data_IF_979124079456
#
_entry.id   IF_979124079456
#
_cell.length_a   1.000
_cell.length_b   1.000
_cell.length_c   1.000
_cell.angle_alpha   90.00
_cell.angle_beta   90.00
_cell.angle_gamma   90.00
#
_symmetry.space_group_name_H-M   'P 1'
#
loop_
_entity.id
_entity.type
_entity.pdbx_description
1 polymer ?
#
# COMPACT_ATOMS: atom_id res chain seq x y z
N UNK A 1 8.83 -0.10 0.25
CA UNK A 1 8.91 -0.38 -0.65
C UNK A 1 7.63 -0.51 -1.75
N UNK A 2 7.66 -0.23 -2.70
CA UNK A 2 7.07 -0.70 -3.72
C UNK A 2 7.08 -1.92 -5.03
N UNK A 3 6.54 -2.62 -5.71
CA UNK A 3 6.85 -3.61 -6.75
C UNK A 3 6.17 -3.36 -7.89
N UNK A 4 6.77 -3.96 -8.97
CA UNK A 4 6.12 -4.62 -10.15
C UNK A 4 6.16 -6.02 -10.75
N UNK A 5 5.17 -6.35 -11.31
CA UNK A 5 5.05 -7.76 -11.90
C UNK A 5 6.38 -8.11 -12.55
N UNK A 6 6.82 -7.34 -13.42
CA UNK A 6 8.48 -7.78 -13.94
C UNK A 6 9.68 -7.76 -13.18
N UNK A 7 9.64 -7.41 -11.82
CA UNK A 7 10.30 -7.63 -11.17
C UNK A 7 10.48 -8.68 -9.98
N UNK A 8 9.42 -9.42 -9.81
CA UNK A 8 9.03 -10.66 -9.40
C UNK A 8 9.01 -11.78 -10.73
N UNK A 9 8.61 -11.66 -11.57
CA UNK A 9 9.14 -12.31 -12.64
C UNK A 9 10.92 -12.57 -13.25
N UNK A 10 11.16 -11.80 -13.12
CA UNK A 10 12.66 -11.74 -13.55
C UNK A 10 13.82 -11.08 -12.59
N UNK A 11 13.43 -10.63 -11.53
CA UNK A 11 14.63 -10.30 -10.74
C UNK A 11 14.18 -10.70 -9.28
N UNK A 12 13.50 -11.80 -9.26
CA UNK A 12 13.49 -12.13 -7.65
C UNK A 12 13.62 -12.43 -6.27
N UNK A 13 15.66 -12.32 -7.05
CA UNK A 13 16.16 -12.74 -5.59
C UNK A 13 17.02 -11.25 -5.58
N UNK A 14 16.96 -10.57 -6.63
CA UNK A 14 16.86 -8.91 -5.88
C UNK A 14 16.16 -8.32 -5.09
N UNK A 15 14.66 -8.63 -5.92
CA UNK A 15 13.44 -8.09 -4.71
C UNK A 15 13.20 -8.55 -3.89
N UNK A 16 13.56 -9.80 -3.90
CA UNK A 16 13.34 -10.37 -1.94
C UNK A 16 14.55 -10.12 -0.74
N UNK A 17 15.97 -9.71 -1.48
CA UNK A 17 16.47 -9.05 -1.02
C UNK A 17 16.28 -7.35 -0.45
N UNK A 18 16.02 -6.70 -1.23
CA UNK A 18 15.28 -5.63 -0.74
C UNK A 18 14.11 -5.39 -0.16
N UNK A 19 13.09 -6.41 0.08
CA UNK A 19 11.64 -6.37 1.08
C UNK A 19 12.11 -6.88 2.29
N UNK A 20 13.76 -7.91 2.64
CA UNK A 20 14.05 -8.19 3.70
C UNK A 20 14.82 -6.85 4.21
N UNK A 21 15.19 -5.99 3.52
CA UNK A 21 15.44 -4.62 3.90
C UNK A 21 14.54 -3.55 4.48
N UNK A 22 13.80 -3.70 3.45
CA UNK A 22 12.18 -2.95 3.83
C UNK A 22 11.84 -2.51 5.02
N UNK A 23 11.10 -1.75 5.62
CA UNK A 23 10.04 -1.83 6.95
C UNK A 23 9.26 -1.65 6.65
N UNK A 24 9.03 -1.07 5.20
CA UNK A 24 7.25 -1.40 4.80
C UNK A 24 7.23 -1.80 3.55
N UNK A 25 6.60 -2.58 3.06
CA UNK A 25 5.92 -3.21 1.84
C UNK A 25 4.45 -2.78 1.40
N UNK A 26 4.64 -1.85 0.34
CA UNK A 26 3.04 -1.67 -0.21
C UNK A 26 2.49 -2.51 -1.84
N UNK A 27 2.31 -3.56 -1.29
CA UNK A 27 1.90 -4.37 -2.48
C UNK A 27 0.55 -4.43 -3.08
N UNK A 28 -0.10 -4.86 -4.31
CA UNK A 28 -1.61 -5.29 -4.72
C UNK A 28 -1.75 -6.79 -4.42
N UNK A 29 -2.82 -6.92 -4.62
CA UNK A 29 -3.34 -8.66 -4.29
C UNK A 29 -2.36 -9.60 -5.27
N UNK A 30 -2.05 -9.36 -6.99
CA UNK A 30 -1.92 -10.17 -6.77
C UNK A 30 -0.16 -10.04 -7.35
N UNK A 31 0.30 -9.06 -7.20
CA UNK A 31 2.05 -9.17 -6.40
C UNK A 31 1.93 -10.05 -5.01
N UNK A 32 1.77 -9.84 -4.07
CA UNK A 32 1.61 -10.26 -3.07
C UNK A 32 1.43 -12.23 -3.17
N UNK A 33 0.29 -12.72 -3.96
CA UNK A 33 -0.03 -14.10 -4.42
C UNK A 33 1.14 -14.24 -5.42
N UNK A 34 1.63 -13.39 -6.40
CA UNK A 34 3.00 -14.10 -7.24
C UNK A 34 4.22 -14.23 -6.57
N UNK A 35 4.25 -13.33 -5.36
CA UNK A 35 5.39 -13.67 -4.47
C UNK A 35 5.63 -14.56 -3.89
N UNK A 36 4.25 -15.03 -2.95
CA UNK A 36 4.13 -16.26 -2.34
C UNK A 36 4.19 -17.41 -2.31
N UNK A 37 3.19 -17.64 -3.83
CA UNK A 37 2.81 -18.55 -4.73
C UNK A 37 1.15 -19.34 -4.38
N UNK A 38 0.69 -18.23 -3.59
CA UNK A 38 -0.22 -18.53 -2.62
C UNK A 38 -1.40 -17.81 -3.61
N UNK A 39 -3.02 -18.75 -3.50
CA UNK A 39 -3.84 -18.10 -4.60
C UNK A 39 -5.00 -17.21 -3.62
N UNK A 40 -4.80 -17.35 -2.83
CA UNK A 40 -5.45 -16.11 -1.67
C UNK A 40 -4.01 -15.25 -0.84
N UNK A 41 -4.62 -14.09 -1.38
CA UNK A 41 -3.81 -12.97 -0.69
C UNK A 41 -3.14 -13.22 0.81
N UNK A 42 -4.47 -13.38 1.62
CA UNK A 42 -4.42 -13.49 3.15
C UNK A 42 -3.72 -14.35 3.44
N UNK A 43 -3.29 -15.59 2.78
CA UNK A 43 -2.43 -16.66 2.98
C UNK A 43 -0.63 -16.08 2.75
N UNK A 44 -0.93 -15.16 1.88
CA UNK A 44 0.42 -14.67 1.90
C UNK A 44 1.10 -14.11 2.47
N UNK A 45 0.32 -13.16 3.38
CA UNK A 45 0.97 -12.54 4.44
C UNK A 45 1.93 -13.17 5.30
N UNK A 46 1.46 -14.57 5.91
CA UNK A 46 2.48 -14.75 6.64
C UNK A 46 4.03 -15.04 6.46
N UNK A 47 3.60 -15.57 5.12
CA UNK A 47 4.82 -16.41 4.42
C UNK A 47 5.97 -15.19 4.25
N UNK A 48 5.47 -14.01 3.49
CA UNK A 48 5.88 -12.72 3.23
C UNK A 48 6.26 -11.83 4.20
N UNK A 49 6.09 -11.96 5.10
CA UNK A 49 6.38 -11.22 6.58
C UNK A 49 7.71 -12.23 7.24
N UNK A 50 7.55 -13.97 7.15
CA UNK A 50 8.36 -14.53 7.87
C UNK A 50 9.60 -14.36 6.87
N UNK A 51 9.53 -14.45 5.63
CA UNK A 51 10.42 -14.21 4.86
C UNK A 51 10.76 -15.78 4.36
N UNK A 52 9.78 -16.48 4.27
CA UNK A 52 9.64 -17.95 4.40
C UNK A 52 9.84 -18.22 2.54
N UNK A 53 8.70 -17.39 1.55
CA UNK A 53 8.71 -17.37 0.23
C UNK A 53 9.70 -16.56 -0.41
N UNK A 54 10.67 -16.01 0.37
CA UNK A 54 11.07 -15.49 -0.36
C UNK A 54 12.46 -16.31 -0.79
N UNK A 55 13.73 -15.30 -1.94
CA UNK A 55 14.71 -16.13 -2.03
C UNK A 55 15.52 -16.40 -0.94
N UNK A 56 16.47 -17.59 -0.69
CA UNK A 56 17.01 -18.22 0.58
C UNK A 56 15.65 -18.55 1.86
N UNK A 57 14.95 -18.50 1.81
CA UNK A 57 13.62 -19.08 2.48
C UNK A 57 14.03 -17.78 3.94
N UNK A 58 13.11 -18.61 4.81
CA UNK A 58 13.53 -18.03 6.67
C UNK A 58 15.25 -18.27 7.24
N UNK A 59 15.71 -18.96 6.64
CA UNK A 59 17.08 -19.00 7.24
C UNK A 59 18.19 -17.41 6.58
N UNK A 60 17.39 -16.73 5.38
CA UNK A 60 17.84 -15.75 4.98
C UNK A 60 17.37 -14.46 6.00
N UNK A 61 16.55 -14.58 6.79
CA UNK A 61 16.19 -13.68 7.46
C UNK A 61 14.45 -13.54 7.33
N UNK A 62 13.99 -12.53 8.22
CA UNK A 62 12.63 -12.29 7.81
C UNK A 62 12.45 -11.08 6.79
N UNK A 63 11.07 -11.30 6.31
CA UNK A 63 10.77 -10.17 5.37
C UNK A 63 10.07 -8.98 5.60
N UNK A 64 9.60 -8.13 4.94
CA UNK A 64 9.25 -6.59 5.39
C UNK A 64 8.84 -6.42 7.20
N UNK A 65 8.89 -5.59 7.91
CA UNK A 65 8.34 -5.42 8.77
C UNK A 65 6.99 -5.10 9.26
N UNK A 66 6.52 -4.35 8.15
CA UNK A 66 5.07 -4.14 7.96
C UNK A 66 4.51 -4.64 6.02
N UNK A 67 3.45 -5.27 6.14
CA UNK A 67 2.97 -5.46 5.05
C UNK A 67 1.46 -4.64 4.24
N UNK A 68 1.14 -3.46 3.42
CA UNK A 68 0.04 -3.02 3.20
C UNK A 68 -0.44 -3.68 1.65
N UNK A 69 -1.37 -3.79 1.49
CA UNK A 69 -1.98 -4.73 0.29
C UNK A 69 -3.05 -3.66 -0.24
N UNK A 70 -2.74 -3.21 -1.55
CA UNK A 70 -3.91 -2.67 -2.30
C UNK A 70 -4.64 -3.30 -2.77
N UNK A 71 -5.82 -2.85 -2.60
CA UNK A 71 -7.23 -4.11 -2.75
C UNK A 71 -8.13 -3.29 -4.44
N UNK A 72 -7.95 -1.95 -4.63
CA UNK A 72 -8.34 -1.34 -5.87
C UNK A 72 -9.27 -0.84 -5.05
N UNK A 73 -10.94 -1.19 -6.17
CA UNK A 73 -12.10 -0.98 -5.37
C UNK A 73 -12.57 -1.57 -4.35
N UNK A 74 -12.16 -2.60 -3.75
CA UNK A 74 -11.97 -3.28 -2.40
C UNK A 74 -10.87 -2.28 -0.89
N UNK A 75 -10.37 -1.27 -1.57
CA UNK A 75 -9.69 -0.45 -0.55
C UNK A 75 -8.13 -0.93 -0.32
N UNK A 76 -7.76 -1.13 1.23
CA UNK A 76 -6.17 -1.19 1.63
C UNK A 76 -6.88 -2.12 2.44
N UNK A 77 -5.64 -2.96 2.92
CA UNK A 77 -5.22 -3.98 4.05
C UNK A 77 -4.02 -4.05 4.58
N UNK A 78 -3.65 -3.62 5.76
CA UNK A 78 -2.30 -3.31 6.61
C UNK A 78 -2.18 -4.40 7.76
N UNK A 79 -1.02 -4.57 7.66
CA UNK A 79 -0.24 -5.79 8.38
C UNK A 79 0.66 -5.48 9.07
N UNK A 80 0.91 -5.06 10.39
CA UNK A 80 1.80 -4.13 11.05
C UNK A 80 2.19 -4.75 12.28
N UNK A 81 3.31 -4.42 12.64
CA UNK A 81 3.82 -4.96 14.14
C UNK A 81 2.87 -4.66 15.46
N UNK A 82 2.01 -3.42 15.05
CA UNK A 82 0.86 -2.89 16.07
C UNK A 82 -0.48 -3.19 16.10
N UNK A 83 -0.96 -3.73 14.75
CA UNK A 83 -2.03 -4.60 14.54
C UNK A 83 -2.34 -4.46 13.14
N UNK A 84 -3.80 -4.40 13.01
CA UNK A 84 -4.00 -4.92 11.57
C UNK A 84 -5.16 -3.68 11.46
N UNK A 85 -4.65 -2.92 9.98
CA UNK A 85 -6.32 -1.90 9.62
C UNK A 85 -6.67 -2.08 8.30
N UNK A 86 -7.73 -2.26 8.19
CA UNK A 86 -8.37 -2.27 6.90
C UNK A 86 -9.10 -1.18 6.49
N UNK A 87 -9.41 -0.63 5.74
CA UNK A 87 -10.10 0.79 5.44
C UNK A 87 -10.95 0.17 3.61
N UNK A 88 -12.06 0.76 3.77
CA UNK A 88 -12.56 0.67 2.07
C UNK A 88 -11.96 1.18 0.95
N UNK A 89 -12.17 1.54 0.01
CA UNK A 89 -12.14 2.75 -0.61
C UNK A 89 -12.41 3.64 -0.74
N UNK A 90 -12.31 5.25 -1.19
CA UNK A 90 -13.28 6.26 -1.66
C UNK A 90 -14.26 5.99 -2.28
N UNK A 91 -15.09 5.66 -2.03
CA UNK A 91 -16.65 6.14 -3.24
C UNK A 91 -16.57 7.07 -4.15
N UNK A 92 -16.64 6.94 -5.24
CA UNK A 92 -16.63 7.78 -6.44
C UNK A 92 -17.44 7.15 -7.55
N UNK A 93 -17.77 8.30 -8.57
CA UNK A 93 -18.92 7.74 -9.40
C UNK A 93 -18.53 7.66 -11.11
N UNK A 94 -16.97 7.83 -10.82
CA UNK A 94 -15.91 8.09 -11.90
C UNK A 94 -15.20 7.56 -12.06
N UNK A 95 -14.46 6.92 -12.90
CA UNK A 95 -13.50 6.35 -13.06
C UNK A 95 -12.62 6.72 -14.59
N UNK A 96 -12.01 7.21 -14.79
CA UNK A 96 -11.29 7.31 -15.92
C UNK A 96 -10.08 6.97 -16.55
N UNK A 97 -9.32 6.94 -15.28
CA UNK A 97 -8.03 5.92 -15.65
C UNK A 97 -7.40 5.28 -13.71
N UNK A 98 -7.09 3.88 -14.13
CA UNK A 98 -6.50 3.35 -12.99
C UNK A 98 -4.78 3.39 -12.72
N UNK A 99 -4.40 4.01 -13.52
CA UNK A 99 -3.37 4.33 -13.64
C UNK A 99 -2.43 4.85 -12.73
N UNK A 100 -1.43 4.67 -11.91
CA UNK A 100 -0.90 5.92 -10.95
C UNK A 100 -1.46 5.72 -9.74
N UNK A 101 -2.74 4.91 -9.78
CA UNK A 101 -3.51 5.06 -8.19
C UNK A 101 -2.82 4.51 -7.31
N UNK A 102 -2.35 3.23 -7.47
CA UNK A 102 -1.08 2.51 -6.20
C UNK A 102 -0.08 3.95 -6.02
N UNK A 103 1.34 4.55 -6.76
CA UNK A 103 2.37 5.17 -6.75
C UNK A 103 1.15 6.43 -6.05
N UNK A 104 0.39 6.87 -6.17
CA UNK A 104 -0.08 8.28 -5.67
C UNK A 104 -0.57 7.51 -4.13
N UNK A 105 -1.07 6.54 -4.16
CA UNK A 105 -1.56 5.93 -2.95
C UNK A 105 0.39 5.58 -1.95
N UNK A 106 0.94 5.19 -1.92
CA UNK A 106 2.29 4.63 -2.19
C UNK A 106 2.88 6.48 -1.32
N UNK A 107 2.80 7.13 -2.15
CA UNK A 107 3.30 8.51 -2.05
C UNK A 107 2.67 9.32 -1.19
N UNK A 108 1.75 9.15 -0.93
CA UNK A 108 0.84 9.96 0.10
C UNK A 108 1.01 9.27 1.38
N UNK A 109 0.91 8.02 1.62
CA UNK A 109 1.15 7.25 2.55
C UNK A 109 2.61 7.98 3.03
N UNK A 110 3.58 7.54 2.38
CA UNK A 110 4.92 8.00 2.78
C UNK A 110 5.06 9.71 3.20
N UNK A 111 4.04 10.20 2.10
CA UNK A 111 4.66 12.13 2.51
C UNK A 111 4.03 12.01 3.97
N UNK A 112 3.53 11.19 4.74
CA UNK A 112 2.11 11.59 6.18
C UNK A 112 3.26 10.97 6.82
N UNK A 113 3.62 9.54 6.45
CA UNK A 113 4.98 8.45 7.53
C UNK A 113 6.03 9.66 7.57
N UNK A 114 6.40 10.55 7.04
CA UNK A 114 7.38 11.61 6.53
C UNK A 114 7.81 12.14 8.10
N UNK A 115 8.93 11.88 8.84
CA UNK A 115 9.57 12.94 10.41
C UNK A 115 8.25 12.55 11.31
N UNK A 116 8.31 11.18 11.30
CA UNK A 116 7.44 10.32 12.49
C UNK A 116 8.22 9.43 12.50
N UNK A 117 8.63 9.42 13.69
CA UNK A 117 9.84 8.59 14.46
C UNK A 117 8.49 6.64 15.14
N UNK A 118 9.05 5.68 14.84
CA UNK A 118 8.22 4.65 15.26
C UNK A 118 6.77 4.39 14.54
N UNK A 119 6.17 4.91 13.27
CA UNK A 119 5.22 5.37 12.95
C UNK A 119 4.24 3.92 12.86
N UNK A 120 5.42 2.71 12.36
CA UNK A 120 4.76 1.47 11.95
C UNK A 120 4.46 0.97 13.32
N UNK A 121 4.88 1.08 14.92
CA UNK A 121 4.16 0.39 15.66
C UNK A 121 3.16 1.70 16.75
N UNK A 122 2.50 2.62 15.71
CA UNK A 122 1.38 3.42 16.05
C UNK A 122 0.23 3.47 15.14
N UNK A 123 -0.85 2.71 15.43
CA UNK A 123 -1.77 2.61 14.94
C UNK A 123 -2.64 3.50 14.22
N UNK A 124 -2.78 4.10 15.46
CA UNK A 124 -3.63 5.46 14.55
C UNK A 124 -2.93 6.37 13.40
N UNK A 125 -1.80 6.65 13.86
CA UNK A 125 -0.66 7.57 12.67
C UNK A 125 -0.84 6.99 11.62
N UNK A 126 -1.15 5.42 11.57
CA UNK A 126 -0.77 4.50 10.43
C UNK A 126 -2.02 4.61 9.63
N UNK A 127 -3.33 4.64 10.89
CA UNK A 127 -4.43 4.70 9.91
C UNK A 127 -4.55 6.03 9.40
N UNK A 128 -4.15 7.24 9.80
CA UNK A 128 -3.91 8.10 9.35
C UNK A 128 -3.59 8.65 8.59
N UNK A 129 -2.33 8.19 7.92
CA UNK A 129 -1.44 8.11 6.89
C UNK A 129 -2.20 7.33 5.90
N UNK A 130 -2.75 6.06 6.15
CA UNK A 130 -3.71 5.07 5.06
C UNK A 130 -5.25 6.05 4.82
N UNK A 131 -5.54 6.98 5.52
CA UNK A 131 -6.64 8.02 4.90
C UNK A 131 -6.32 8.54 4.13
N UNK A 132 -4.79 9.00 4.22
CA UNK A 132 -4.56 10.05 3.43
C UNK A 132 -4.21 9.41 2.02
N UNK A 133 -3.36 8.49 2.00
CA UNK A 133 -3.31 7.72 0.62
C UNK A 133 -4.72 7.43 0.44
N UNK A 134 -5.49 7.01 0.81
CA UNK A 134 -6.70 6.34 -0.03
C UNK A 134 -7.29 7.70 -0.38
N UNK A 135 -7.34 9.02 0.01
CA UNK A 135 -8.43 9.69 -0.63
C UNK A 135 -7.55 10.82 -1.59
N UNK A 136 -6.41 10.75 -1.42
CA UNK A 136 -5.25 10.66 -2.71
C UNK A 136 -5.17 10.31 -3.58
N UNK A 137 -5.61 8.78 -3.75
CA UNK A 137 -5.35 7.84 -5.08
C UNK A 137 -6.95 8.18 -5.47
N UNK A 138 -8.05 8.52 -4.96
CA UNK A 138 -9.24 8.51 -4.76
C UNK A 138 -9.34 10.25 -5.81
N UNK A 139 -8.22 10.62 -5.68
CA UNK A 139 -8.33 11.79 -7.21
C UNK A 139 -7.70 11.43 -8.43
N UNK A 140 -6.94 10.55 -8.37
CA UNK A 140 -5.70 10.01 -9.43
C UNK A 140 -6.34 9.40 -10.41
N UNK A 141 -7.56 8.59 -10.45
CA UNK A 141 -8.19 7.55 -10.79
C UNK A 141 -9.46 8.70 -11.34
N UNK A 142 -9.92 10.08 -10.91
CA UNK A 142 -10.68 10.62 -11.83
C UNK A 142 -10.10 11.59 -13.16
N UNK A 143 -8.65 10.78 -13.66
CA UNK A 143 -8.72 11.77 -14.30
C UNK A 143 -6.72 11.20 -15.16
N UNK A 144 -6.40 11.58 -16.62
CA UNK A 144 -4.89 10.94 -16.92
C UNK A 144 -4.11 11.25 -15.91
N UNK A 145 -3.38 10.05 -15.23
CA UNK A 145 -2.16 10.27 -14.95
C UNK A 145 -2.20 11.06 -13.53
N UNK A 146 -1.58 11.66 -13.34
CA UNK A 146 -1.23 12.88 -12.20
C UNK A 146 -2.01 13.97 -12.35
N UNK A 147 -2.67 14.48 -13.16
CA UNK A 147 -3.44 15.80 -13.81
C UNK A 147 -4.43 16.81 -12.47
N UNK A 148 -5.22 15.60 -11.88
CA UNK A 148 -5.96 15.54 -11.44
C UNK A 148 -5.19 16.24 -9.62
N UNK A 149 -4.01 15.48 -9.39
CA UNK A 149 -2.95 16.18 -8.20
C UNK A 149 -2.35 16.81 -8.28
N UNK A 150 -2.05 17.31 -9.62
CA UNK A 150 -1.02 18.80 -10.08
C UNK A 150 -1.95 19.91 -9.44
N UNK A 151 -3.47 20.22 -9.83
CA UNK A 151 -4.23 20.95 -9.62
C UNK A 151 -5.04 21.16 -8.66
N UNK A 152 -4.77 20.06 -7.82
CA UNK A 152 -5.91 20.20 -6.59
C UNK A 152 -6.09 21.45 -5.49
N UNK A 153 -7.07 21.77 -5.70
CA UNK A 153 -7.33 23.16 -4.61
C UNK A 153 -6.94 21.92 -3.28
N UNK A 154 -6.63 22.24 -2.52
CA UNK A 154 -6.81 22.54 -0.78
C UNK A 154 -8.24 22.42 -0.13
N UNK A 155 -9.07 23.30 -0.48
CA UNK A 155 -10.88 22.86 -0.34
C UNK A 155 -11.10 21.85 -0.17
N UNK A 156 -11.63 21.23 -2.10
CA UNK A 156 -11.28 20.21 -2.48
C UNK A 156 -11.04 19.29 -1.73
N UNK A 157 -9.70 18.48 -1.39
CA UNK A 157 -8.80 17.40 -0.82
C UNK A 157 -9.57 17.55 0.71
N UNK A 158 -9.92 19.03 1.36
CA UNK A 158 -10.37 18.79 3.04
C UNK A 158 -11.51 18.55 3.07
N UNK A 159 -12.41 18.75 1.87
CA UNK A 159 -13.85 18.06 1.77
C UNK A 159 -14.24 16.70 1.38
N UNK A 160 -13.32 15.85 0.94
CA UNK A 160 -13.07 14.59 0.46
C UNK A 160 -12.87 13.92 1.40
N UNK A 161 -11.60 14.61 2.20
CA UNK A 161 -10.97 13.90 3.20
C UNK A 161 -11.65 13.88 4.95
N UNK A 162 -12.86 14.83 4.58
CA UNK A 162 -13.58 14.76 5.74
C UNK A 162 -14.96 14.07 5.70
N UNK A 163 -15.33 13.89 4.56
CA UNK A 163 -15.92 13.04 3.75
C UNK A 163 -15.98 11.15 3.77
N UNK A 164 -14.60 11.25 3.54
CA UNK A 164 -13.73 9.55 4.10
C UNK A 164 -14.11 9.05 5.28
N UNK A 165 -13.23 10.39 6.37
CA UNK A 165 -13.49 10.12 7.58
C UNK A 165 -14.65 9.83 8.73
N UNK A 166 -15.84 10.08 8.14
CA UNK A 166 -17.37 9.87 8.12
C UNK A 166 -17.21 8.20 7.80
N UNK A 167 -16.69 7.92 6.93
CA UNK A 167 -16.99 6.57 6.43
C UNK A 167 -16.62 5.50 7.64
N UNK A 168 -14.90 5.75 7.70
CA UNK A 168 -14.36 4.72 8.17
C UNK A 168 -13.59 5.55 10.15
#
# INVERSE_FOLDING_TARGET
>A
IDTFMLWIDTEFEHLSTALRKADLAILNEEEVCAISGEEFFMRAIGPILSGKCLHGGESAGKGPRGLIIKRGSSGAIAHLPCGIIALPSFPIDEVVDPTGCGDSFAGALLANMSGRKGVLNDLESMRDAMVHATVSSSFTIQGLGSNKLQGLERGLYHARMDRYRRIV
#
